data_IF_862384338053
#
_entry.id   IF_862384338053
#
_cell.length_a   1.000
_cell.length_b   1.000
_cell.length_c   1.000
_cell.angle_alpha   90.00
_cell.angle_beta   90.00
_cell.angle_gamma   90.00
#
_symmetry.space_group_name_H-M   'P 1'
#
loop_
_entity.id
_entity.type
_entity.pdbx_description
1 polymer ?
#
# COMPACT_ATOMS: atom_id res chain seq x y z
N UNK A 1 -5.75 -18.16 -20.54
CA UNK A 1 -5.72 -16.80 -21.36
C UNK A 1 -5.40 -15.95 -19.59
N UNK A 2 -4.83 -16.20 -18.85
CA UNK A 2 -5.32 -15.86 -17.37
C UNK A 2 -3.95 -15.51 -16.58
N UNK A 3 -2.66 -16.72 -16.59
CA UNK A 3 -1.84 -16.12 -16.43
C UNK A 3 -1.15 -14.81 -16.53
N UNK A 4 -1.19 -14.15 -17.56
CA UNK A 4 -0.49 -12.82 -18.23
C UNK A 4 -1.44 -11.71 -17.37
N UNK A 5 -3.00 -11.61 -17.62
CA UNK A 5 -4.21 -10.78 -16.97
C UNK A 5 -3.62 -11.04 -14.92
N UNK A 6 -3.05 -11.77 -14.35
CA UNK A 6 -2.92 -12.01 -13.37
C UNK A 6 -1.68 -11.33 -13.16
N UNK A 7 -0.24 -11.32 -13.56
CA UNK A 7 0.89 -10.50 -13.73
C UNK A 7 0.59 -9.49 -13.85
N UNK A 8 -0.17 -9.00 -15.28
CA UNK A 8 -0.53 -7.66 -14.95
C UNK A 8 -1.11 -6.92 -14.07
N UNK A 9 -1.95 -7.66 -13.61
CA UNK A 9 -2.84 -6.63 -12.51
C UNK A 9 -2.01 -7.20 -10.95
N UNK A 10 -1.25 -8.01 -11.21
CA UNK A 10 -0.08 -7.56 -9.69
C UNK A 10 0.73 -6.19 -9.94
N UNK A 11 1.52 -6.33 -11.32
CA UNK A 11 2.63 -5.25 -11.22
C UNK A 11 1.82 -3.94 -11.52
N UNK A 12 0.26 -4.09 -12.01
CA UNK A 12 -0.65 -2.76 -11.88
C UNK A 12 -0.40 -1.99 -10.30
N UNK A 13 -1.09 -3.26 -9.26
CA UNK A 13 -1.46 -3.12 -8.30
C UNK A 13 -0.40 -2.61 -7.65
N UNK A 14 0.91 -3.41 -7.69
CA UNK A 14 2.34 -2.48 -6.70
C UNK A 14 2.35 -1.10 -7.58
N UNK A 15 2.72 -0.71 -8.97
CA UNK A 15 3.11 0.68 -9.10
C UNK A 15 1.78 1.26 -8.78
N UNK A 16 0.19 1.11 -8.47
CA UNK A 16 -0.45 2.18 -7.90
C UNK A 16 -0.18 2.42 -6.41
N UNK A 17 0.14 1.16 -5.49
CA UNK A 17 0.90 1.37 -4.17
C UNK A 17 2.27 2.31 -4.55
N UNK A 18 3.12 2.37 -5.35
CA UNK A 18 4.38 3.23 -5.21
C UNK A 18 3.84 4.24 -5.69
N UNK A 19 2.61 4.35 -6.84
CA UNK A 19 2.17 6.39 -6.79
C UNK A 19 1.35 6.76 -5.98
N UNK A 20 0.41 6.45 -4.89
CA UNK A 20 -0.15 6.28 -3.55
C UNK A 20 0.32 6.74 -3.06
N UNK A 21 2.00 6.19 -2.85
CA UNK A 21 2.34 6.68 -1.48
C UNK A 21 3.81 7.36 -2.03
N UNK A 22 3.89 8.06 -3.33
CA UNK A 22 4.91 9.14 -4.06
C UNK A 22 4.86 10.28 -3.00
N UNK A 23 5.49 10.92 -2.31
CA UNK A 23 5.27 12.38 -1.83
C UNK A 23 6.54 13.16 -2.65
N UNK A 24 6.13 13.36 -3.63
CA UNK A 24 6.62 14.92 -4.48
C UNK A 24 7.06 16.26 -3.24
N UNK A 25 8.16 16.35 -3.21
CA UNK A 25 8.52 17.68 -3.07
C UNK A 25 9.76 18.63 -3.76
N UNK A 26 8.86 20.40 -3.46
CA UNK A 26 9.17 20.65 -5.26
C UNK A 26 10.81 20.88 -5.02
N UNK A 27 11.41 20.81 -6.31
CA UNK A 27 12.89 21.15 -6.20
C UNK A 27 14.21 20.01 -6.18
N UNK A 28 13.33 19.07 -5.06
CA UNK A 28 14.29 18.33 -5.13
C UNK A 28 13.95 16.97 -5.37
N UNK A 29 14.30 16.02 -6.01
CA UNK A 29 14.28 14.82 -6.81
C UNK A 29 14.66 13.63 -5.34
N UNK A 30 15.43 14.27 -4.76
CA UNK A 30 16.76 12.90 -3.52
C UNK A 30 15.28 13.42 -1.82
N UNK A 31 15.09 14.51 -1.88
CA UNK A 31 14.03 14.61 -0.92
C UNK A 31 13.05 13.77 -1.29
N UNK A 32 12.23 13.99 -2.19
CA UNK A 32 10.96 13.26 -3.00
C UNK A 32 11.32 11.67 -2.36
N UNK A 33 12.13 10.80 -2.72
CA UNK A 33 12.25 9.84 -2.78
C UNK A 33 12.66 9.41 -1.55
N UNK A 34 13.47 10.27 -0.77
CA UNK A 34 13.51 9.75 1.11
C UNK A 34 12.42 9.91 1.46
N UNK A 35 10.99 10.98 1.30
CA UNK A 35 10.15 11.58 2.18
C UNK A 35 9.26 10.32 1.88
N UNK A 36 9.02 9.36 0.35
CA UNK A 36 8.56 8.44 -0.01
C UNK A 36 8.88 7.20 0.54
N UNK A 37 9.82 7.19 0.67
CA UNK A 37 10.75 5.96 1.48
C UNK A 37 10.28 5.40 3.24
N UNK A 38 10.70 7.30 3.54
CA UNK A 38 10.02 7.30 4.94
C UNK A 38 8.57 6.96 5.52
N UNK A 39 7.61 7.60 4.58
CA UNK A 39 6.42 7.06 3.97
C UNK A 39 5.87 5.78 3.98
N UNK A 40 6.41 4.61 2.99
CA UNK A 40 6.54 3.48 2.86
C UNK A 40 7.15 2.89 4.34
N UNK A 41 8.16 3.56 5.09
CA UNK A 41 8.74 2.84 6.24
C UNK A 41 7.64 2.88 7.08
N UNK A 42 7.08 3.79 7.45
CA UNK A 42 6.60 4.01 8.48
C UNK A 42 4.67 3.55 8.12
N UNK A 43 4.48 3.20 6.99
CA UNK A 43 2.81 2.92 6.59
C UNK A 43 3.32 1.39 6.63
N UNK A 44 3.99 0.83 5.75
CA UNK A 44 3.83 -0.24 5.82
C UNK A 44 4.08 -1.86 6.99
N UNK A 45 4.82 -1.14 8.10
CA UNK A 45 4.47 -2.29 9.00
C UNK A 45 2.69 -2.41 9.58
N UNK A 46 1.84 -1.16 9.56
CA UNK A 46 0.85 -0.95 10.17
C UNK A 46 0.33 -2.14 8.95
N UNK A 47 0.08 -2.12 7.86
CA UNK A 47 -0.25 -2.40 6.08
C UNK A 47 -0.41 -3.92 6.85
N UNK A 48 1.09 -4.01 6.86
CA UNK A 48 1.41 -5.92 6.98
C UNK A 48 0.60 -6.50 7.94
N UNK A 49 0.52 -5.80 9.31
CA UNK A 49 -0.17 -6.28 10.60
C UNK A 49 -1.83 -6.39 10.15
N UNK A 50 -2.17 -5.66 9.80
CA UNK A 50 -3.64 -5.09 9.55
C UNK A 50 -3.58 -6.68 8.12
N UNK A 51 -2.53 -6.41 7.04
CA UNK A 51 -2.79 -7.84 6.15
C UNK A 51 -2.80 -9.02 7.12
N UNK A 52 -2.20 -9.14 7.93
CA UNK A 52 -1.57 -10.71 8.49
C UNK A 52 -3.16 -11.02 9.06
N UNK A 53 -3.66 -9.39 9.79
CA UNK A 53 -5.28 -9.80 10.41
C UNK A 53 -6.12 -10.35 9.43
N UNK A 54 -6.34 -9.70 8.61
CA UNK A 54 -7.17 -10.07 7.74
C UNK A 54 -7.13 -11.37 6.90
N UNK A 55 -5.85 -12.00 6.66
CA UNK A 55 -5.40 -13.27 6.22
C UNK A 55 -6.01 -14.20 7.70
N UNK A 56 -5.88 -13.58 8.56
CA UNK A 56 -6.12 -14.54 9.27
C UNK A 56 -7.48 -14.89 9.70
N UNK A 57 -8.04 -13.92 9.40
CA UNK A 57 -9.71 -13.77 9.14
C UNK A 57 -10.30 -14.94 8.50
N UNK A 58 -9.76 -14.47 7.14
CA UNK A 58 -10.55 -15.05 5.97
C UNK A 58 -9.98 -16.84 6.05
N UNK A 59 -8.83 -17.01 6.77
CA UNK A 59 -8.47 -18.70 6.93
C UNK A 59 -9.39 -19.01 7.73
N UNK A 60 -9.15 -18.49 8.82
CA UNK A 60 -10.36 -19.03 10.24
C UNK A 60 -11.75 -19.51 9.30
N UNK A 61 -12.34 -18.33 9.04
CA UNK A 61 -13.93 -18.38 7.92
C UNK A 61 -13.81 -19.53 6.98
N UNK A 62 -12.67 -19.80 5.85
CA UNK A 62 -12.39 -20.71 4.97
C UNK A 62 -11.86 -21.97 5.58
N UNK A 63 -12.28 -22.45 7.03
CA UNK A 63 -12.24 -23.69 7.24
C UNK A 63 -10.48 -24.00 8.10
N UNK A 64 -10.03 -22.73 7.49
CA UNK A 64 -7.88 -22.99 8.05
C UNK A 64 -7.27 -23.85 6.50
N UNK A 65 -7.89 -22.95 5.36
CA UNK A 65 -7.23 -23.20 4.34
C UNK A 65 -6.27 -22.45 4.26
N UNK A 66 -4.85 -22.41 3.87
CA UNK A 66 -3.66 -21.61 3.66
C UNK A 66 -4.22 -20.70 2.26
N UNK A 67 -4.35 -19.52 2.73
CA UNK A 67 -4.02 -18.85 1.34
C UNK A 67 -2.73 -18.79 0.75
N UNK A 68 -2.75 -18.63 -0.56
CA UNK A 68 -1.68 -18.33 -1.73
C UNK A 68 -1.04 -17.38 -1.24
N UNK A 69 0.07 -17.37 -1.39
CA UNK A 69 1.06 -15.73 -1.27
C UNK A 69 0.53 -14.64 -1.99
N UNK A 70 0.31 -14.87 -3.47
CA UNK A 70 0.18 -14.11 -4.46
C UNK A 70 -1.11 -13.14 -3.65
N UNK A 71 -2.12 -13.80 -3.04
CA UNK A 71 -3.39 -13.36 -2.71
C UNK A 71 -3.26 -12.28 -1.60
N UNK A 72 -2.21 -12.62 -0.44
CA UNK A 72 -1.97 -12.23 0.34
C UNK A 72 -1.00 -10.67 0.52
N UNK A 73 -0.27 -10.87 -0.92
CA UNK A 73 0.65 -9.54 -1.35
C UNK A 73 -0.92 -8.88 -1.90
N UNK A 74 -1.57 -9.26 -2.87
CA UNK A 74 -2.29 -8.48 -3.37
C UNK A 74 -3.46 -7.24 -1.84
N UNK A 75 -3.51 -8.43 -0.78
CA UNK A 75 -4.55 -7.70 0.38
C UNK A 75 -3.21 -6.45 0.47
N UNK A 76 -1.97 -7.04 0.82
CA UNK A 76 -1.19 -5.75 0.80
C UNK A 76 -1.44 -4.31 0.48
N UNK A 77 -0.94 -4.58 -1.32
CA UNK A 77 -1.17 -3.72 -2.12
C UNK A 77 -2.83 -2.81 -1.85
N UNK A 78 -3.78 -3.61 -1.73
CA UNK A 78 -5.06 -3.13 -1.96
C UNK A 78 -5.47 -1.86 -0.53
N UNK A 79 -4.80 -2.83 0.71
CA UNK A 79 -4.67 -1.96 2.26
C UNK A 79 -3.31 -0.61 2.28
N UNK A 80 -2.69 -0.87 1.49
CA UNK A 80 -1.58 -0.04 1.26
C UNK A 80 -1.83 1.18 0.42
N UNK A 81 -2.73 0.87 -0.67
CA UNK A 81 -3.37 2.08 -1.97
C UNK A 81 -4.72 2.63 -1.02
N UNK A 82 -5.38 2.58 -0.22
CA UNK A 82 -6.80 2.58 0.72
C UNK A 82 -6.02 3.89 1.87
N UNK A 83 -4.82 3.02 2.84
CA UNK A 83 -3.73 3.72 3.09
C UNK A 83 -2.83 5.21 3.19
N UNK A 84 -3.02 5.01 1.77
CA UNK A 84 -1.63 5.98 1.03
C UNK A 84 -2.83 7.13 0.47
N UNK A 85 -3.93 7.17 -0.03
CA UNK A 85 -5.03 7.63 -0.19
C UNK A 85 -5.71 8.62 0.88
N UNK A 86 -6.37 7.87 2.10
CA UNK A 86 -6.09 8.32 3.47
C UNK A 86 -5.42 9.49 3.75
N UNK A 87 -4.23 9.13 3.87
CA UNK A 87 -2.98 10.25 4.10
C UNK A 87 -3.17 11.09 3.33
N UNK A 88 -3.09 10.99 1.98
CA UNK A 88 -3.29 12.17 0.81
C UNK A 88 -4.24 13.10 1.10
N UNK A 89 -5.63 12.22 1.24
CA UNK A 89 -6.89 13.17 1.63
C UNK A 89 -6.45 14.02 3.24
N UNK A 90 -5.88 13.48 4.16
CA UNK A 90 -5.69 14.22 5.16
C UNK A 90 -4.53 15.38 4.81
N UNK A 91 -3.42 15.06 4.11
CA UNK A 91 -2.81 16.21 3.97
C UNK A 91 -3.21 17.44 3.05
N UNK A 92 -3.99 16.91 1.64
CA UNK A 92 -4.22 18.02 1.05
C UNK A 92 -5.54 18.55 1.35
N UNK A 93 -6.41 18.08 2.54
CA UNK A 93 -8.14 19.12 3.19
C UNK A 93 -6.60 19.83 3.86
N UNK A 94 -6.02 19.91 4.07
CA UNK A 94 -5.80 21.11 5.04
C UNK A 94 -5.18 21.24 6.44
N UNK A 95 -5.43 19.68 7.17
CA UNK A 95 -5.42 18.87 8.36
C UNK A 95 -3.59 18.67 8.32
N UNK A 96 -2.99 18.24 7.22
CA UNK A 96 -1.34 17.97 7.48
C UNK A 96 -1.02 19.08 7.14
N UNK A 97 -1.00 20.10 7.79
CA UNK A 97 -0.04 21.48 7.76
C UNK A 97 1.45 20.68 8.53
N UNK A 98 2.46 20.20 8.26
CA UNK A 98 3.76 20.52 8.50
C UNK A 98 4.28 21.83 8.09
N UNK A 99 4.98 22.87 8.93
CA UNK A 99 5.26 24.12 8.41
C UNK A 99 6.20 24.04 7.39
N UNK A 100 6.43 24.67 6.04
CA UNK A 100 7.33 24.61 5.74
C UNK A 100 9.06 24.74 6.15
#
# INVERSE_FOLDING_TARGET
MSELKEKVTFYLSAALYLLFNLRPVPGNLLATMRETGLQILYTAPYVAGFTVFIVALLQYAAGNKKMPWDRRLRIFFALGIMSGLVYAIYEYAGQGVVPK
#
